data_IF_367070093316
#
_entry.id   IF_367070093316
#
_cell.length_a   1.000
_cell.length_b   1.000
_cell.length_c   1.000
_cell.angle_alpha   90.00
_cell.angle_beta   90.00
_cell.angle_gamma   90.00
#
_symmetry.space_group_name_H-M   'P 1'
#
loop_
_entity.id
_entity.type
_entity.pdbx_description
1 polymer ?
#
# COMPACT_ATOMS: atom_id res chain seq x y z
N UNK A 1 -1.23 42.40 -2.40
CA UNK A 1 -1.01 41.74 -4.05
C UNK A 1 0.39 41.72 -3.35
N UNK A 2 1.25 39.91 -3.10
CA UNK A 2 0.79 38.48 -2.83
C UNK A 2 1.89 37.90 -2.79
N UNK A 3 0.85 36.84 -2.17
CA UNK A 3 1.66 35.70 -1.52
C UNK A 3 2.52 34.87 -2.89
N UNK A 4 3.92 35.29 -2.59
CA UNK A 4 5.16 34.54 -3.30
C UNK A 4 5.33 33.59 -2.10
N UNK A 5 4.61 32.27 -2.02
CA UNK A 5 4.99 31.19 -1.05
C UNK A 5 6.32 30.93 -1.76
N UNK A 6 7.02 30.90 -2.09
CA UNK A 6 8.42 30.54 -2.31
C UNK A 6 9.11 29.68 -0.78
N UNK A 7 8.60 28.19 -1.43
CA UNK A 7 9.28 27.48 -0.39
C UNK A 7 10.51 27.90 0.45
N UNK A 8 10.39 27.69 1.66
CA UNK A 8 11.78 27.55 2.46
C UNK A 8 13.03 27.31 1.75
N UNK A 9 14.15 27.17 1.97
CA UNK A 9 15.10 26.34 1.29
C UNK A 9 15.08 24.89 1.91
N UNK A 10 14.57 24.69 3.03
CA UNK A 10 14.98 23.45 3.32
C UNK A 10 13.75 22.95 3.04
N UNK A 11 12.63 23.22 2.71
CA UNK A 11 11.16 22.58 1.99
C UNK A 11 11.44 21.96 0.94
N UNK A 12 11.90 22.21 0.05
CA UNK A 12 12.41 21.84 -1.18
C UNK A 12 12.73 20.54 -1.24
N UNK A 13 12.09 19.89 -2.23
CA UNK A 13 12.46 17.98 -1.90
C UNK A 13 12.40 18.14 -3.89
N UNK A 14 13.50 16.98 -3.76
CA UNK A 14 12.64 15.54 -5.21
C UNK A 14 11.53 15.25 -4.75
N UNK A 15 10.88 15.39 -5.94
CA UNK A 15 9.57 14.62 -5.95
C UNK A 15 9.43 14.48 -7.23
N UNK A 16 8.21 13.61 -6.99
CA UNK A 16 7.18 13.03 -8.56
C UNK A 16 5.51 13.31 -8.34
N UNK A 17 5.24 13.71 -9.58
CA UNK A 17 4.01 13.97 -9.71
C UNK A 17 3.44 13.25 -11.06
N UNK A 18 1.75 13.15 -10.83
CA UNK A 18 1.64 12.32 -11.89
C UNK A 18 0.79 13.42 -12.84
N UNK A 19 1.26 13.96 -14.10
CA UNK A 19 0.77 14.79 -15.01
C UNK A 19 0.56 14.13 -16.55
N UNK A 20 -0.46 14.29 -16.75
CA UNK A 20 -1.12 13.61 -18.35
C UNK A 20 -1.15 12.28 -18.72
N UNK A 21 -0.60 11.15 -17.64
CA UNK A 21 -0.46 9.55 -17.12
C UNK A 21 1.17 9.43 -17.85
N UNK A 22 1.84 10.62 -17.21
CA UNK A 22 3.43 10.24 -16.92
C UNK A 22 3.98 10.77 -15.72
N UNK A 23 4.81 10.11 -15.36
CA UNK A 23 5.38 10.28 -13.89
C UNK A 23 6.49 11.64 -14.56
N UNK A 24 6.37 12.61 -14.13
CA UNK A 24 6.97 13.73 -13.92
C UNK A 24 7.56 14.02 -12.56
N UNK A 25 9.09 13.94 -12.63
CA UNK A 25 10.16 14.46 -11.62
C UNK A 25 10.64 15.30 -11.76
N UNK A 26 10.85 16.76 -10.26
CA UNK A 26 11.05 17.73 -10.46
C UNK A 26 11.63 17.76 -9.18
N UNK A 27 12.67 19.34 -8.80
CA UNK A 27 12.83 19.73 -7.78
C UNK A 27 12.16 20.99 -7.80
N UNK A 28 11.35 21.08 -6.35
CA UNK A 28 10.56 21.84 -5.91
C UNK A 28 10.03 21.50 -4.70
N UNK A 29 9.01 22.30 -4.64
CA UNK A 29 8.39 22.17 -2.58
C UNK A 29 7.61 20.59 -2.64
N UNK A 30 8.14 20.32 -1.32
CA UNK A 30 7.28 19.13 -0.88
C UNK A 30 6.06 18.82 -1.04
N UNK A 31 5.24 19.65 -0.49
CA UNK A 31 3.50 20.43 -0.59
C UNK A 31 3.23 20.00 -2.42
N UNK A 32 3.77 20.04 -3.71
CA UNK A 32 3.93 19.87 -4.66
C UNK A 32 3.91 18.15 -5.57
N UNK A 33 4.76 17.60 -4.47
CA UNK A 33 4.65 16.08 -4.89
C UNK A 33 4.31 15.27 -4.13
N UNK A 34 3.49 14.34 -5.16
CA UNK A 34 2.81 12.96 -3.93
C UNK A 34 3.74 11.42 -3.87
N UNK A 35 4.58 11.96 -4.68
CA UNK A 35 5.74 10.89 -4.97
C UNK A 35 6.82 10.92 -4.33
N UNK A 36 8.11 10.45 -3.71
CA UNK A 36 9.03 10.74 -3.38
C UNK A 36 9.91 10.27 -4.69
N UNK A 37 9.62 9.55 -5.13
CA UNK A 37 9.74 8.45 -6.35
C UNK A 37 9.73 8.24 -7.36
N UNK A 38 10.51 8.34 -8.13
CA UNK A 38 9.69 8.24 -10.04
C UNK A 38 9.11 6.62 -10.05
N UNK A 39 9.35 5.75 -9.16
CA UNK A 39 9.01 4.41 -8.96
C UNK A 39 8.45 4.37 -8.71
N UNK A 40 7.51 4.70 -7.48
CA UNK A 40 6.51 4.83 -6.93
C UNK A 40 5.46 5.77 -7.64
N UNK A 41 5.70 6.58 -8.22
CA UNK A 41 4.54 7.40 -9.12
C UNK A 41 4.52 6.41 -10.59
N UNK A 42 5.40 5.64 -11.02
CA UNK A 42 5.06 4.82 -12.04
C UNK A 42 4.45 3.54 -11.50
N UNK A 43 4.44 3.27 -10.75
CA UNK A 43 3.20 1.76 -10.06
C UNK A 43 1.85 2.52 -9.78
N UNK A 44 1.63 3.89 -9.41
CA UNK A 44 0.51 4.08 -8.97
C UNK A 44 -0.25 4.65 -10.75
N UNK A 45 0.79 5.37 -11.30
CA UNK A 45 0.52 5.53 -12.77
C UNK A 45 0.12 3.84 -13.80
N UNK A 46 0.68 3.10 -13.70
CA UNK A 46 0.62 1.76 -14.67
C UNK A 46 -0.96 1.14 -13.79
N UNK A 47 -1.23 1.63 -12.86
CA UNK A 47 -2.88 1.25 -12.75
C UNK A 47 -2.51 0.05 -12.34
N UNK A 48 -1.49 -0.50 -11.49
CA UNK A 48 -1.69 -1.90 -11.05
C UNK A 48 -2.16 -3.23 -12.17
N UNK A 49 -1.71 -2.87 -13.09
CA UNK A 49 -1.79 -3.52 -14.20
C UNK A 49 -1.17 -5.22 -14.26
N UNK A 50 -1.09 -5.74 -12.83
CA UNK A 50 -0.72 -7.01 -12.94
C UNK A 50 -1.44 -7.30 -11.28
N UNK A 51 -3.04 -8.24 -11.34
CA UNK A 51 -3.16 -8.77 -10.40
C UNK A 51 -2.15 -9.57 -9.61
N UNK A 52 -1.73 -8.46 -8.28
CA UNK A 52 -0.84 -9.32 -7.56
C UNK A 52 -1.46 -10.44 -6.87
N UNK A 53 -3.24 -10.36 -7.05
CA UNK A 53 -3.88 -11.63 -6.56
C UNK A 53 -3.71 -12.69 -7.46
N UNK A 54 -3.25 -12.59 -8.87
CA UNK A 54 -3.65 -13.50 -9.58
C UNK A 54 -2.55 -14.79 -9.46
N UNK A 55 -1.41 -14.14 -8.33
CA UNK A 55 -0.08 -15.17 -7.71
C UNK A 55 -0.80 -15.75 -6.93
N UNK A 56 -2.07 -15.92 -6.42
CA UNK A 56 -2.92 -16.47 -5.36
C UNK A 56 -2.03 -16.62 -3.93
N UNK A 57 -1.61 -15.42 -3.72
CA UNK A 57 -0.26 -15.28 -2.82
C UNK A 57 -0.96 -15.38 -0.98
N UNK A 58 -2.62 -15.94 -1.30
CA UNK A 58 -2.98 -16.18 0.04
C UNK A 58 -3.03 -17.42 0.11
N UNK A 59 -2.63 -18.04 1.51
CA UNK A 59 -3.23 -19.63 1.53
C UNK A 59 -4.30 -19.94 2.22
N UNK A 60 -4.28 -21.24 2.01
CA UNK A 60 -5.53 -21.97 2.92
C UNK A 60 -7.12 -21.18 2.99
N UNK A 61 -7.46 -20.70 1.21
CA UNK A 61 -8.95 -20.11 1.52
C UNK A 61 -9.02 -18.61 1.88
N UNK A 62 -7.58 -17.90 2.14
CA UNK A 62 -7.60 -16.53 1.87
C UNK A 62 -7.71 -15.80 1.04
N UNK A 63 -8.51 -15.07 1.06
CA UNK A 63 -8.98 -13.95 0.30
C UNK A 63 -8.13 -12.93 -0.37
N UNK A 64 -7.59 -12.67 -1.99
CA UNK A 64 -6.64 -11.71 -1.11
C UNK A 64 -6.96 -10.61 -2.19
N UNK A 65 -6.62 -9.36 -1.20
CA UNK A 65 -6.94 -7.90 -1.69
C UNK A 65 -6.28 -6.84 -2.02
N UNK A 66 -6.34 -6.24 -3.09
CA UNK A 66 -5.82 -5.36 -4.00
C UNK A 66 -5.53 -4.09 -2.98
N UNK A 67 -4.52 -3.89 -2.26
CA UNK A 67 -4.73 -2.19 -1.55
C UNK A 67 -3.25 -1.28 -2.23
N UNK A 68 -4.34 -0.54 -2.51
CA UNK A 68 -2.72 0.80 -3.12
C UNK A 68 -1.89 1.48 -2.40
N UNK A 69 -1.60 0.64 -1.29
CA UNK A 69 -0.34 0.75 -0.32
C UNK A 69 0.52 -0.34 -0.53
N UNK A 70 2.08 -0.04 -0.42
CA UNK A 70 2.60 -0.98 -0.44
C UNK A 70 2.60 -1.99 0.68
N UNK A 71 2.96 -3.40 0.96
CA UNK A 71 3.41 -3.94 -0.84
C UNK A 71 2.18 -4.47 -1.59
N UNK A 72 1.28 -3.55 -1.57
CA UNK A 72 0.38 -3.89 -2.77
C UNK A 72 -0.41 -4.49 -1.93
N UNK A 73 -0.95 -5.76 -1.44
CA UNK A 73 -1.71 -6.51 -1.49
C UNK A 73 -1.67 -7.25 0.04
N UNK A 74 -3.28 -7.39 0.47
CA UNK A 74 -3.27 -7.69 1.79
C UNK A 74 -4.43 -9.05 2.00
N UNK A 75 -3.80 -9.98 2.54
CA UNK A 75 -4.68 -11.78 2.48
C UNK A 75 -5.69 -11.16 3.89
N UNK A 76 -7.10 -11.76 3.65
CA UNK A 76 -8.05 -11.37 4.18
C UNK A 76 -8.19 -13.41 4.90
N UNK A 77 -8.01 -13.52 6.25
CA UNK A 77 -7.92 -15.05 6.11
C UNK A 77 -9.38 -14.96 7.54
N UNK A 78 -9.97 -13.79 7.25
CA UNK A 78 -11.45 -14.09 8.14
C UNK A 78 -12.08 -15.04 8.25
N UNK A 79 -12.35 -16.01 8.80
CA UNK A 79 -13.15 -17.51 8.41
C UNK A 79 -12.81 -18.66 8.21
N UNK A 80 -10.92 -18.75 7.63
CA UNK A 80 -10.86 -19.59 7.46
C UNK A 80 -9.88 -20.33 8.79
N UNK A 81 -9.99 -20.21 9.24
CA UNK A 81 -9.57 -20.55 10.80
C UNK A 81 -7.47 -20.45 10.66
N UNK A 82 -7.29 -19.47 10.09
CA UNK A 82 -6.02 -19.32 9.56
C UNK A 82 -5.33 -17.75 9.86
N UNK A 83 -4.29 -17.32 9.97
CA UNK A 83 -3.93 -15.63 10.34
C UNK A 83 -2.43 -15.70 9.80
N UNK A 84 -2.06 -14.36 9.79
CA UNK A 84 -0.93 -13.85 9.02
C UNK A 84 -0.47 -13.09 7.87
N UNK A 85 0.04 -13.13 7.65
CA UNK A 85 0.47 -11.80 6.02
C UNK A 85 -0.38 -12.69 5.10
N UNK A 86 -0.26 -14.23 4.66
CA UNK A 86 -0.43 -15.08 3.81
C UNK A 86 -1.72 -16.30 4.23
N UNK A 87 -2.33 -16.27 5.63
CA UNK A 87 -2.68 -17.12 5.85
C UNK A 87 -2.26 -17.84 6.05
N UNK A 88 -0.58 -18.12 6.54
CA UNK A 88 0.14 -19.19 6.84
C UNK A 88 0.02 -20.14 8.10
N UNK A 89 -0.47 -19.61 9.58
CA UNK A 89 -0.38 -19.78 10.17
C UNK A 89 -2.01 -20.37 10.55
N UNK A 90 -2.33 -21.33 11.27
CA UNK A 90 -3.25 -21.55 12.35
C UNK A 90 -3.87 -21.14 13.46
N UNK A 91 -5.28 -20.33 13.29
CA UNK A 91 -5.52 -19.87 14.75
C UNK A 91 -5.22 -20.79 16.11
N UNK A 92 -4.77 -20.01 17.08
CA UNK A 92 -4.95 -20.66 17.98
C UNK A 92 -5.76 -21.13 18.66
N UNK A 93 -5.85 -22.09 19.53
CA UNK A 93 -7.28 -22.63 20.36
C UNK A 93 -7.13 -22.14 21.28
N UNK A 94 -8.36 -21.58 21.64
CA UNK A 94 -8.57 -20.31 23.05
C UNK A 94 -7.88 -20.92 24.26
N UNK A 95 -6.58 -20.88 24.35
CA UNK A 95 -5.98 -20.55 25.61
C UNK A 95 -4.92 -20.00 25.66
N UNK A 96 -4.63 -18.69 24.94
CA UNK A 96 -4.12 -17.51 24.76
C UNK A 96 -4.96 -16.31 24.89
N UNK A 97 -4.76 -15.67 25.63
CA UNK A 97 -5.19 -13.89 25.64
C UNK A 97 -4.73 -13.19 24.92
N UNK A 98 -3.99 -13.53 23.85
CA UNK A 98 -4.00 -12.83 22.24
C UNK A 98 -4.38 -13.62 21.44
N UNK A 99 -5.97 -13.10 20.71
CA UNK A 99 -6.57 -13.53 20.25
C UNK A 99 -6.45 -12.85 18.59
N UNK A 100 -5.93 -13.13 17.77
CA UNK A 100 -5.97 -12.41 16.24
C UNK A 100 -7.44 -12.30 16.01
N UNK A 101 -7.72 -10.90 15.86
CA UNK A 101 -8.79 -10.25 14.98
C UNK A 101 -9.51 -11.13 13.95
N UNK A 102 -8.37 -11.92 12.95
CA UNK A 102 -8.48 -12.57 11.79
C UNK A 102 -9.28 -13.91 12.22
N UNK A 103 -9.09 -14.27 13.54
CA UNK A 103 -9.62 -15.56 14.20
C UNK A 103 -10.96 -15.72 14.53
N UNK A 104 -11.69 -14.73 14.50
CA UNK A 104 -12.38 -14.40 15.62
C UNK A 104 -13.84 -14.45 14.52
N UNK A 105 -14.69 -15.62 14.45
CA UNK A 105 -15.75 -15.91 13.48
C UNK A 105 -16.74 -15.64 14.54
N UNK A 106 -16.91 -14.21 13.81
CA UNK A 106 -18.53 -13.58 14.17
C UNK A 106 -20.09 -14.54 13.55
#
# INVERSE_FOLDING_TARGET
FSGLEACELDQTQYGCRIDNRQCTCAYGCRSEFRYLTRKECQDALKGRAGDICSGNPCLNGGACIQVSQMPGYKCRCEGTGFWGNRCQLPCPEARHTNFPYECIVI
#
